data_IF_496315504715
#
_entry.id   IF_496315504715
#
_cell.length_a   1.000
_cell.length_b   1.000
_cell.length_c   1.000
_cell.angle_alpha   90.00
_cell.angle_beta   90.00
_cell.angle_gamma   90.00
#
_symmetry.space_group_name_H-M   'P 1'
#
loop_
_entity.id
_entity.type
_entity.pdbx_description
1 polymer ?
#
# COMPACT_ATOMS: atom_id res chain seq x y z
N UNK A 1 -7.40 -2.51 15.22
CA UNK A 1 -7.00 -1.22 15.64
C UNK A 1 -7.51 -0.30 14.95
N UNK A 2 -7.20 1.16 15.22
CA UNK A 2 -7.69 2.51 14.95
C UNK A 2 -6.61 2.93 14.04
N UNK A 3 -7.17 3.40 12.60
CA UNK A 3 -6.42 3.99 11.65
C UNK A 3 -5.14 4.86 11.79
N UNK A 4 -4.98 5.33 13.08
CA UNK A 4 -3.77 6.00 13.63
C UNK A 4 -3.29 4.95 14.52
N UNK A 5 -3.32 4.00 15.12
CA UNK A 5 -2.91 3.03 15.86
C UNK A 5 -1.93 2.31 14.42
N UNK A 6 -2.52 1.69 13.41
CA UNK A 6 -1.85 1.44 12.72
C UNK A 6 -0.75 2.48 11.78
N UNK A 7 -1.11 3.66 11.32
CA UNK A 7 -0.11 4.89 10.85
C UNK A 7 1.22 4.47 12.03
N UNK A 8 0.99 4.69 13.34
CA UNK A 8 1.93 4.80 14.35
C UNK A 8 3.03 3.84 14.41
N UNK A 9 2.78 2.41 13.88
CA UNK A 9 3.25 1.45 13.99
C UNK A 9 4.36 1.64 12.46
N UNK A 10 3.23 1.78 11.39
CA UNK A 10 4.16 1.84 10.09
C UNK A 10 5.11 2.73 9.94
N UNK A 11 4.61 3.68 10.37
CA UNK A 11 5.90 5.22 10.13
C UNK A 11 7.15 4.93 11.06
N UNK A 12 6.75 4.44 12.49
CA UNK A 12 8.13 4.03 13.36
C UNK A 12 9.24 2.85 13.06
N UNK A 13 8.57 2.03 11.75
CA UNK A 13 9.59 0.99 11.30
C UNK A 13 10.95 1.77 10.75
N UNK A 14 12.05 1.14 10.27
CA UNK A 14 13.41 1.58 10.13
C UNK A 14 12.89 1.56 8.51
N UNK A 15 13.92 2.08 7.70
CA UNK A 15 13.61 2.27 6.48
C UNK A 15 13.78 1.07 5.29
N UNK A 16 12.32 0.79 4.79
CA UNK A 16 11.54 -0.41 4.15
C UNK A 16 12.62 -0.82 2.84
N UNK A 17 12.90 -1.90 2.59
CA UNK A 17 13.85 -1.81 1.55
C UNK A 17 12.98 -1.07 -0.08
N UNK A 18 13.53 -1.02 -1.35
CA UNK A 18 12.95 -0.51 -2.09
C UNK A 18 11.90 -1.28 -2.65
N UNK A 19 12.30 -3.15 -2.82
CA UNK A 19 11.50 -3.74 -3.89
C UNK A 19 11.16 -5.09 -2.45
N UNK A 20 10.28 -4.37 -1.58
CA UNK A 20 9.50 -5.39 -0.72
C UNK A 20 9.47 -6.72 -1.37
N UNK A 21 9.13 -8.33 -0.84
CA UNK A 21 8.45 -9.58 -1.41
C UNK A 21 7.43 -9.92 -0.59
N UNK A 22 7.20 -9.35 0.82
CA UNK A 22 6.58 -9.78 1.36
C UNK A 22 5.79 -8.67 2.06
N UNK A 23 4.55 -8.49 2.73
CA UNK A 23 3.98 -7.33 4.03
C UNK A 23 5.62 -7.68 5.09
N UNK A 24 5.43 -5.85 5.59
CA UNK A 24 6.36 -6.18 6.79
C UNK A 24 5.40 -6.73 7.86
N UNK A 25 4.45 -6.77 7.84
CA UNK A 25 3.79 -7.20 8.92
C UNK A 25 1.89 -7.80 8.71
N UNK A 26 2.37 -8.78 8.98
CA UNK A 26 0.96 -10.11 8.23
C UNK A 26 -0.15 -9.86 9.29
N UNK A 27 -0.23 -9.19 10.47
CA UNK A 27 -1.51 -8.90 10.86
C UNK A 27 -1.77 -7.74 10.88
N UNK A 28 -0.85 -6.34 10.45
CA UNK A 28 -1.36 -4.97 10.04
C UNK A 28 -2.23 -5.46 8.87
N UNK A 29 -1.51 -6.04 7.94
CA UNK A 29 -2.46 -6.33 6.29
C UNK A 29 -3.81 -6.72 6.78
N UNK A 30 -4.05 -7.51 7.87
CA UNK A 30 -5.73 -7.71 8.32
C UNK A 30 -6.07 -6.26 8.93
N UNK A 31 -5.56 -5.96 9.85
CA UNK A 31 -5.96 -4.78 10.34
C UNK A 31 -6.43 -3.47 9.10
N UNK A 32 -5.42 -3.34 8.52
CA UNK A 32 -5.41 -2.41 7.36
C UNK A 32 -6.67 -2.66 6.06
N UNK A 33 -6.80 -3.47 6.02
CA UNK A 33 -7.99 -4.54 5.02
C UNK A 33 -9.42 -4.27 5.93
N UNK A 34 -9.86 -4.28 6.96
CA UNK A 34 -10.75 -3.32 7.87
C UNK A 34 -10.89 -2.46 8.17
N UNK A 35 -10.14 -1.79 8.05
CA UNK A 35 -10.49 -0.37 8.22
C UNK A 35 -11.83 0.51 7.73
N UNK A 36 -12.42 1.27 8.57
CA UNK A 36 -13.71 1.87 7.96
C UNK A 36 -13.02 3.28 6.75
N UNK A 37 -12.23 3.28 6.52
CA UNK A 37 -11.40 4.49 5.92
C UNK A 37 -11.74 4.63 4.00
N UNK A 38 -11.73 5.56 3.43
CA UNK A 38 -11.45 5.57 2.13
C UNK A 38 -10.40 4.73 1.55
N UNK A 39 -11.14 3.32 0.20
CA UNK A 39 -10.43 2.45 -0.35
C UNK A 39 -8.80 3.01 -0.53
N UNK A 40 -8.62 4.29 -0.92
CA UNK A 40 -7.42 4.61 -1.03
C UNK A 40 -6.39 5.23 0.25
N UNK A 41 -7.39 5.32 0.93
CA UNK A 41 -6.55 5.46 2.28
C UNK A 41 -5.92 3.76 2.86
N UNK A 42 -6.69 2.94 2.59
CA UNK A 42 -6.57 1.73 2.51
C UNK A 42 -5.26 0.88 1.98
N UNK A 43 -5.20 1.15 0.53
CA UNK A 43 -4.22 1.12 -0.26
C UNK A 43 -2.95 1.82 -0.22
N UNK A 44 -3.09 2.98 0.16
CA UNK A 44 -1.72 3.47 0.78
C UNK A 44 -1.42 3.33 1.62
N UNK A 45 -2.25 2.46 2.74
CA UNK A 45 -1.49 1.92 4.32
C UNK A 45 -0.86 0.07 4.21
N UNK A 46 -1.48 -0.58 2.68
CA UNK A 46 -1.03 -1.81 2.42
C UNK A 46 0.46 -1.29 1.99
N UNK A 47 0.37 -0.23 0.87
CA UNK A 47 1.72 0.23 0.38
C UNK A 47 2.46 0.48 1.39
N UNK A 48 2.67 1.23 2.24
CA UNK A 48 3.35 1.39 3.41
C UNK A 48 3.57 0.41 4.25
N UNK A 49 2.78 -0.71 4.33
CA UNK A 49 3.20 -2.25 5.08
C UNK A 49 3.84 -3.13 3.92
N UNK A 50 4.42 -2.89 3.02
CA UNK A 50 5.02 -3.41 1.69
C UNK A 50 4.20 -4.60 0.90
N UNK A 51 2.57 -4.32 1.60
CA UNK A 51 1.82 -5.13 1.10
C UNK A 51 1.66 -4.33 -0.64
N UNK A 52 2.21 -4.82 -1.28
CA UNK A 52 2.10 -4.84 -2.74
C UNK A 52 1.09 -5.32 -3.58
N UNK A 53 0.48 -6.25 -3.72
CA UNK A 53 -0.39 -6.94 -4.15
C UNK A 53 -1.35 -6.21 -3.39
N UNK A 54 -2.10 -6.32 -2.16
CA UNK A 54 -3.15 -5.56 -1.69
C UNK A 54 -3.30 -4.12 -2.26
N UNK A 55 -2.29 -3.64 -2.65
CA UNK A 55 -2.03 -2.20 -2.78
C UNK A 55 -2.64 -2.26 -3.93
N UNK A 56 -1.90 -2.94 -4.71
CA UNK A 56 -2.28 -3.15 -6.38
C UNK A 56 -3.47 -3.30 -7.21
N UNK A 57 -3.82 -4.31 -6.34
CA UNK A 57 -5.17 -4.98 -6.71
C UNK A 57 -6.54 -3.76 -6.35
N UNK A 58 -6.41 -3.46 -5.34
CA UNK A 58 -7.36 -1.98 -5.04
C UNK A 58 -7.32 -0.72 -5.83
N UNK A 59 -5.92 -0.39 -6.18
CA UNK A 59 -5.70 0.90 -7.50
C UNK A 59 -6.38 0.00 -8.87
N UNK A 60 -5.74 -1.12 -9.23
CA UNK A 60 -6.37 -1.91 -10.38
C UNK A 60 -7.92 -1.35 -10.96
N UNK A 61 -8.96 -1.37 -9.82
CA UNK A 61 -9.81 -1.52 -10.13
C UNK A 61 -10.26 -0.11 -10.09
N UNK A 62 -9.77 1.11 -10.20
CA UNK A 62 -10.02 2.43 -10.75
C UNK A 62 -9.55 2.82 -11.51
N UNK A 63 -8.18 2.28 -11.94
CA UNK A 63 -7.45 2.44 -13.29
C UNK A 63 -8.33 3.68 -14.15
N UNK A 64 -7.60 5.21 -14.33
CA UNK A 64 -8.24 5.94 -14.86
C UNK A 64 -8.50 7.13 -14.01
N UNK A 65 -9.00 6.87 -12.52
CA UNK A 65 -8.85 8.05 -11.92
C UNK A 65 -7.19 8.32 -11.52
N UNK A 66 -7.12 9.75 -11.19
CA UNK A 66 -6.07 10.40 -11.25
C UNK A 66 -5.53 9.83 -9.73
N UNK A 67 -5.74 9.43 -9.02
CA UNK A 67 -5.54 9.09 -7.36
C UNK A 67 -4.57 7.81 -7.84
N UNK A 68 -5.78 6.70 -7.98
CA UNK A 68 -5.31 5.11 -8.52
C UNK A 68 -4.57 5.78 -9.21
N UNK A 69 -4.14 6.52 -10.55
CA UNK A 69 -3.15 5.69 -11.50
C UNK A 69 -2.23 6.73 -10.76
N UNK A 70 -1.71 7.30 -10.04
CA UNK A 70 -0.74 8.10 -8.87
C UNK A 70 -0.07 6.98 -8.46
N UNK A 71 -1.16 6.11 -7.12
CA UNK A 71 -0.41 5.17 -6.63
C UNK A 71 -0.49 3.96 -7.34
N UNK A 72 -0.49 3.69 -8.74
CA UNK A 72 -0.57 2.38 -9.03
C UNK A 72 1.01 2.44 -9.47
N UNK A 73 0.98 3.78 -10.28
CA UNK A 73 3.05 4.28 -10.71
C UNK A 73 3.78 3.70 -9.55
N UNK A 74 3.35 4.15 -8.29
CA UNK A 74 4.18 4.24 -7.15
C UNK A 74 4.02 3.00 -6.66
N UNK A 75 3.31 1.95 -6.64
CA UNK A 75 3.08 0.66 -6.80
C UNK A 75 4.16 -0.30 -7.17
N UNK A 76 4.45 -0.21 -8.13
CA UNK A 76 4.98 -0.78 -9.80
C UNK A 76 6.61 -0.60 -9.58
N UNK A 77 6.61 1.24 -8.75
CA UNK A 77 8.34 1.27 -8.42
C UNK A 77 8.32 0.43 -7.42
N UNK A 78 8.01 -0.12 -6.55
CA UNK A 78 8.56 -0.54 -5.10
C UNK A 78 7.71 -2.25 -5.56
N UNK A 79 7.34 -2.70 -6.67
CA UNK A 79 7.35 -4.27 -7.30
C UNK A 79 8.49 -4.73 -8.65
N UNK A 80 9.49 -3.44 -8.34
CA UNK A 80 10.51 -3.68 -9.33
C UNK A 80 9.91 -3.86 -10.89
N UNK A 81 8.68 -2.96 -11.20
CA UNK A 81 7.84 -3.04 -12.74
C UNK A 81 8.44 -1.28 -13.13
N UNK A 82 9.77 -0.77 -13.21
CA UNK A 82 9.74 0.48 -13.74
C UNK A 82 8.92 1.03 -15.01
N UNK A 83 8.70 -0.18 -16.05
CA UNK A 83 7.98 0.26 -17.22
C UNK A 83 6.59 0.92 -17.05
N UNK A 84 5.25 -0.26 -16.46
CA UNK A 84 4.38 0.56 -15.95
C UNK A 84 4.29 1.64 -14.55
N UNK A 85 5.47 2.06 -14.36
CA UNK A 85 5.51 3.42 -12.99
C UNK A 85 5.69 4.49 -13.64
N UNK A 86 4.52 4.60 -14.72
CA UNK A 86 4.75 6.19 -15.38
C UNK A 86 3.08 6.82 -14.80
#
# INVERSE_FOLDING_TARGET
>A
MKTEEVVIQLFARDLPPLEPEKPWDATLKQHIAALPEHRYVVAALHLANDDIYACHDIVQVDEGEPTADLMHALVHRREGDPFNSK
#
